data_IF_069825873295
#
_entry.id   IF_069825873295
#
_cell.length_a   1.000
_cell.length_b   1.000
_cell.length_c   1.000
_cell.angle_alpha   90.00
_cell.angle_beta   90.00
_cell.angle_gamma   90.00
#
_symmetry.space_group_name_H-M   'P 1'
#
loop_
_entity.id
_entity.type
_entity.pdbx_description
1 polymer ?
#
# COMPACT_ATOMS: atom_id res chain seq x y z
N UNK A 1 -3.69 5.74 -12.67
CA UNK A 1 -4.90 5.79 -11.45
C UNK A 1 -4.54 6.23 -9.99
N UNK A 2 -4.58 7.04 -9.26
CA UNK A 2 -4.00 7.60 -8.25
C UNK A 2 -4.72 6.96 -6.93
N UNK A 3 -4.45 6.02 -5.71
CA UNK A 3 -5.34 5.21 -5.19
C UNK A 3 -4.32 5.29 -3.32
N UNK A 4 -5.29 5.32 -2.50
CA UNK A 4 -5.03 5.15 -1.26
C UNK A 4 -5.32 3.97 -0.98
N UNK A 5 -4.62 2.88 -0.15
CA UNK A 5 -4.53 1.34 0.51
C UNK A 5 -5.07 1.94 2.38
N UNK A 6 -5.85 1.25 2.78
CA UNK A 6 -6.42 0.58 4.22
C UNK A 6 -6.18 -0.77 4.58
N UNK A 7 -5.50 -0.67 5.38
CA UNK A 7 -5.49 -2.27 6.25
C UNK A 7 -4.54 -2.52 5.07
N UNK A 8 -3.46 -2.02 4.99
CA UNK A 8 -2.27 -1.94 3.48
C UNK A 8 -1.46 -3.25 3.80
N UNK A 9 -1.69 -4.14 5.03
CA UNK A 9 -0.43 -5.19 5.17
C UNK A 9 0.73 -4.52 5.27
N UNK A 10 1.60 -5.45 4.33
CA UNK A 10 3.05 -4.73 3.59
C UNK A 10 2.80 -4.70 1.77
N UNK A 11 1.55 -3.95 1.68
CA UNK A 11 1.04 -3.99 0.86
C UNK A 11 1.25 -4.96 -0.87
N UNK A 12 0.37 -5.65 -0.63
CA UNK A 12 0.09 -6.41 -1.99
C UNK A 12 -0.48 -6.60 -3.21
N UNK A 13 -1.15 -4.97 -2.92
CA UNK A 13 -2.35 -4.45 -3.95
C UNK A 13 -1.14 -3.46 -4.66
N UNK A 14 -0.39 -2.69 -4.34
CA UNK A 14 0.50 -2.59 -5.20
C UNK A 14 1.24 -3.08 -5.90
N UNK A 15 1.76 -4.46 -5.34
CA UNK A 15 2.28 -5.40 -6.24
C UNK A 15 1.49 -5.84 -7.45
N UNK A 16 0.19 -6.15 -6.66
CA UNK A 16 -0.82 -6.68 -7.91
C UNK A 16 -1.14 -5.81 -8.93
N UNK A 17 -0.87 -4.33 -8.61
CA UNK A 17 -1.18 -3.30 -9.79
C UNK A 17 -0.28 -2.81 -10.10
N UNK A 18 1.03 -2.94 -10.32
CA UNK A 18 2.15 -2.31 -10.66
C UNK A 18 1.97 -2.56 -12.71
N UNK A 19 1.35 -3.68 -12.86
CA UNK A 19 1.26 -4.07 -13.99
C UNK A 19 0.39 -2.96 -14.87
N UNK A 20 -0.25 -2.31 -13.85
CA UNK A 20 -2.08 -1.48 -14.63
C UNK A 20 -1.48 -0.13 -13.98
N UNK A 21 -0.24 0.43 -13.93
CA UNK A 21 0.30 1.41 -14.10
C UNK A 21 0.00 2.31 -12.91
N UNK A 22 -0.89 1.93 -12.24
CA UNK A 22 -1.39 2.74 -10.87
C UNK A 22 -0.15 3.12 -9.85
N UNK A 23 -0.98 4.11 -9.42
CA UNK A 23 0.46 5.10 -8.41
C UNK A 23 -0.15 4.82 -7.13
N UNK A 24 0.45 4.48 -6.02
CA UNK A 24 -0.12 5.03 -4.29
C UNK A 24 0.01 6.55 -4.26
N UNK A 25 -0.95 6.83 -3.12
CA UNK A 25 -0.87 8.32 -3.06
C UNK A 25 -0.37 8.46 -1.11
N UNK A 26 -0.95 7.17 -0.79
CA UNK A 26 -0.74 6.51 0.88
C UNK A 26 -1.37 5.54 1.12
N UNK A 27 -0.32 4.89 2.27
CA UNK A 27 -0.63 3.31 2.97
C UNK A 27 -0.83 3.91 4.61
N UNK A 28 -2.05 3.09 4.88
CA UNK A 28 -2.14 2.91 5.93
C UNK A 28 -2.61 1.42 6.56
N UNK A 29 -1.80 1.47 7.69
CA UNK A 29 -2.27 0.06 8.68
C UNK A 29 -1.86 0.42 10.00
N UNK A 30 -2.45 -0.39 11.05
CA UNK A 30 -2.71 -0.15 12.60
C UNK A 30 -1.62 -1.34 13.38
N UNK A 31 -0.97 -2.16 12.76
CA UNK A 31 -0.54 -3.02 13.18
C UNK A 31 1.26 -2.35 12.95
N UNK A 32 1.92 -2.22 14.40
CA UNK A 32 3.38 -1.57 14.11
C UNK A 32 4.36 -2.07 13.25
N UNK A 33 4.92 -3.56 13.14
CA UNK A 33 5.61 -4.42 11.89
C UNK A 33 5.19 -3.56 10.37
N UNK A 34 3.96 -3.79 9.47
CA UNK A 34 4.03 -3.65 8.55
C UNK A 34 3.58 -1.88 8.78
N UNK A 35 2.83 -1.43 9.59
CA UNK A 35 3.67 0.21 9.58
C UNK A 35 4.84 0.89 9.63
N UNK A 36 5.46 -0.23 9.85
CA UNK A 36 7.16 0.46 9.44
C UNK A 36 7.93 -0.03 8.30
N UNK A 37 7.55 -1.17 7.82
CA UNK A 37 7.55 -1.40 6.45
C UNK A 37 6.88 -0.69 5.60
N UNK A 38 5.78 0.55 5.61
CA UNK A 38 5.31 1.27 4.86
C UNK A 38 5.89 2.68 4.97
N UNK A 39 6.35 3.14 6.15
CA UNK A 39 7.29 4.41 6.18
C UNK A 39 8.70 4.76 5.46
#
# INVERSE_FOLDING_TARGET
MIYGSVCSGIEAASVAWEPLGWQPAWFAEIEPFPSAVLA
#
